data_IF_036467628169
#
_entry.id   IF_036467628169
#
_cell.length_a   1.000
_cell.length_b   1.000
_cell.length_c   1.000
_cell.angle_alpha   90.00
_cell.angle_beta   90.00
_cell.angle_gamma   90.00
#
_symmetry.space_group_name_H-M   'P 1'
#
loop_
_entity.id
_entity.type
_entity.pdbx_description
1 polymer ?
#
# COMPACT_ATOMS: atom_id res chain seq x y z
N UNK A 1 46.42 -22.07 -35.51
CA UNK A 1 44.90 -21.98 -35.22
C UNK A 1 44.54 -21.47 -33.81
N UNK A 2 45.20 -21.72 -32.56
CA UNK A 2 45.24 -21.16 -31.45
C UNK A 2 45.95 -19.45 -31.26
N UNK A 3 46.31 -19.24 -32.34
CA UNK A 3 47.21 -17.91 -32.28
C UNK A 3 46.07 -16.63 -32.90
N UNK A 4 45.29 -17.49 -34.16
CA UNK A 4 44.09 -16.35 -34.58
C UNK A 4 43.13 -16.16 -33.50
N UNK A 5 42.53 -17.32 -32.93
CA UNK A 5 41.54 -17.18 -31.57
C UNK A 5 41.36 -16.18 -30.52
N UNK A 6 43.22 -15.85 -30.39
CA UNK A 6 43.39 -15.21 -28.82
C UNK A 6 43.19 -13.72 -29.68
N UNK A 7 43.85 -13.18 -31.11
CA UNK A 7 44.06 -12.17 -32.05
C UNK A 7 42.45 -11.67 -31.58
N UNK A 8 41.34 -13.02 -32.13
CA UNK A 8 40.20 -12.41 -32.12
C UNK A 8 39.08 -12.41 -30.79
N UNK A 9 39.88 -12.54 -30.04
CA UNK A 9 39.31 -12.36 -28.98
C UNK A 9 39.79 -10.91 -27.93
N UNK A 10 40.70 -10.98 -28.17
CA UNK A 10 41.35 -9.65 -27.82
C UNK A 10 40.30 -8.05 -28.66
N UNK A 11 40.65 -8.57 -30.22
CA UNK A 11 39.96 -7.37 -30.94
C UNK A 11 38.23 -7.32 -30.25
N UNK A 12 37.79 -8.09 -29.94
CA UNK A 12 36.50 -8.24 -29.38
C UNK A 12 36.17 -7.52 -28.03
N UNK A 13 37.30 -8.13 -27.21
CA UNK A 13 37.21 -7.40 -26.07
C UNK A 13 37.88 -6.17 -26.08
N UNK A 14 38.40 -5.26 -27.16
CA UNK A 14 38.67 -3.50 -27.00
C UNK A 14 37.76 -3.38 -27.92
N UNK A 15 36.76 -3.62 -28.95
CA UNK A 15 35.56 -3.65 -29.29
C UNK A 15 34.17 -3.04 -28.08
N UNK A 16 34.07 -4.52 -27.31
CA UNK A 16 33.31 -4.34 -26.35
C UNK A 16 33.43 -3.10 -25.36
N UNK A 17 34.90 -3.08 -24.61
CA UNK A 17 35.36 -1.44 -23.96
C UNK A 17 35.11 -0.66 -24.64
N UNK A 18 35.53 0.00 -26.24
CA UNK A 18 35.46 0.84 -26.68
C UNK A 18 33.61 1.27 -26.40
N UNK A 19 32.63 0.57 -26.87
CA UNK A 19 31.70 0.16 -26.72
C UNK A 19 30.70 0.96 -25.26
N UNK A 20 31.91 0.25 -24.17
CA UNK A 20 31.11 0.72 -22.68
C UNK A 20 31.97 2.07 -22.31
N UNK A 21 33.10 2.76 -23.15
CA UNK A 21 33.59 4.26 -22.86
C UNK A 21 32.62 4.84 -23.72
N UNK A 22 32.46 4.61 -24.54
CA UNK A 22 31.34 5.52 -25.77
C UNK A 22 29.82 5.32 -24.76
N UNK A 23 29.82 4.69 -24.23
CA UNK A 23 28.42 4.92 -23.52
C UNK A 23 28.40 5.12 -22.42
N UNK A 24 29.77 4.94 -21.88
CA UNK A 24 29.99 6.14 -20.06
C UNK A 24 30.03 7.41 -20.98
N UNK A 25 30.20 8.34 -21.41
CA UNK A 25 30.87 9.40 -21.85
C UNK A 25 29.69 9.76 -22.59
N UNK A 26 28.61 9.09 -23.13
CA UNK A 26 27.81 9.56 -23.95
C UNK A 26 26.30 9.96 -22.34
N UNK A 27 26.82 9.10 -21.20
CA UNK A 27 26.27 9.54 -19.80
C UNK A 27 26.40 10.57 -19.23
N UNK A 28 27.83 10.67 -19.16
CA UNK A 28 28.42 11.98 -18.67
C UNK A 28 28.16 13.12 -19.28
N UNK A 29 28.47 13.42 -20.60
CA UNK A 29 27.70 14.39 -21.14
C UNK A 29 26.58 15.19 -20.69
N UNK A 30 25.38 13.58 -20.79
CA UNK A 30 24.00 14.12 -20.61
C UNK A 30 23.83 14.63 -19.23
N UNK A 31 25.18 14.09 -18.04
CA UNK A 31 24.53 14.56 -17.02
C UNK A 31 25.08 15.82 -16.52
N UNK A 32 26.03 16.68 -17.15
CA UNK A 32 26.78 17.89 -17.64
C UNK A 32 25.87 18.58 -17.71
N UNK A 33 24.84 18.20 -19.14
CA UNK A 33 23.77 19.26 -20.09
C UNK A 33 22.60 19.35 -19.21
N UNK A 34 22.66 18.80 -17.48
CA UNK A 34 21.56 19.09 -16.74
C UNK A 34 21.84 20.16 -15.79
N UNK A 35 20.88 21.58 -16.52
CA UNK A 35 21.12 22.95 -16.21
C UNK A 35 20.87 23.04 -14.75
N UNK A 36 21.50 23.17 -13.78
CA UNK A 36 21.55 24.08 -12.28
C UNK A 36 20.41 24.33 -12.16
N UNK A 37 19.19 25.33 -12.99
CA UNK A 37 17.75 25.49 -13.15
C UNK A 37 17.09 24.20 -13.06
N UNK A 38 17.04 23.09 -13.89
CA UNK A 38 16.54 21.32 -14.19
C UNK A 38 16.89 20.77 -13.06
N UNK A 39 18.13 20.94 -12.10
CA UNK A 39 18.37 20.44 -10.98
C UNK A 39 17.69 20.76 -9.93
N UNK A 40 17.54 22.11 -9.49
CA UNK A 40 16.71 23.45 -9.00
C UNK A 40 14.92 23.02 -8.70
N UNK A 41 14.00 22.98 -10.20
CA UNK A 41 12.96 22.53 -10.38
C UNK A 41 12.60 20.57 -9.71
N UNK A 42 14.19 20.04 -10.15
CA UNK A 42 13.49 19.08 -9.24
C UNK A 42 13.40 18.35 -7.84
N UNK A 43 14.43 19.70 -7.33
CA UNK A 43 14.41 19.38 -5.79
C UNK A 43 12.92 20.28 -5.26
N UNK A 44 12.81 21.41 -6.07
CA UNK A 44 11.46 22.11 -5.63
C UNK A 44 9.74 20.86 -5.60
N UNK A 45 9.73 20.46 -6.69
CA UNK A 45 8.82 19.18 -7.14
C UNK A 45 8.89 17.69 -6.15
N UNK A 46 10.06 17.44 -5.25
CA UNK A 46 10.44 16.73 -4.85
C UNK A 46 9.98 16.59 -3.16
N UNK A 47 10.30 18.43 -2.71
CA UNK A 47 9.68 19.08 -1.58
C UNK A 47 8.53 19.01 -1.66
N UNK A 48 7.73 19.71 -2.53
CA UNK A 48 6.16 19.96 -2.29
C UNK A 48 5.45 18.19 -2.89
N UNK A 49 5.98 17.34 -3.25
CA UNK A 49 5.90 16.12 -2.89
C UNK A 49 5.59 15.31 -1.86
N UNK A 50 6.58 15.60 -1.11
CA UNK A 50 7.00 15.40 0.37
C UNK A 50 5.97 16.12 1.45
N UNK A 51 6.20 17.65 1.34
CA UNK A 51 4.79 18.20 2.26
C UNK A 51 3.89 18.20 2.10
N UNK A 52 3.10 17.69 0.47
CA UNK A 52 1.98 17.20 0.21
C UNK A 52 1.46 15.95 0.96
N UNK A 53 2.72 14.63 0.83
CA UNK A 53 2.49 13.55 1.54
C UNK A 53 2.17 13.93 2.44
N UNK A 54 3.21 14.42 3.72
CA UNK A 54 2.96 14.76 4.88
C UNK A 54 1.96 15.13 5.87
N UNK A 55 1.19 16.52 4.94
CA UNK A 55 0.09 16.97 5.30
C UNK A 55 -0.95 16.10 5.23
N UNK A 56 -1.31 15.41 4.21
CA UNK A 56 -2.09 14.15 3.96
C UNK A 56 -2.36 12.95 4.87
N UNK A 57 -0.80 13.02 5.28
CA UNK A 57 -0.85 11.72 6.33
C UNK A 57 -1.20 12.12 7.86
N UNK A 58 -0.75 13.84 7.88
CA UNK A 58 -1.50 14.30 9.40
C UNK A 58 -3.47 14.04 9.09
N UNK A 59 -3.65 14.40 8.19
CA UNK A 59 -5.18 14.64 7.57
C UNK A 59 -5.55 13.18 8.60
N UNK A 60 -4.69 12.35 7.60
CA UNK A 60 -5.63 11.12 7.91
C UNK A 60 -5.28 10.63 9.47
N UNK A 61 -4.44 11.22 10.18
CA UNK A 61 -4.21 10.37 11.57
C UNK A 61 -5.51 11.33 12.60
N UNK A 62 -5.28 13.05 12.10
CA UNK A 62 -6.27 13.38 12.52
C UNK A 62 -7.64 12.77 12.51
N UNK A 63 -8.26 12.03 11.55
CA UNK A 63 -9.42 11.38 11.31
C UNK A 63 -9.08 9.83 11.80
N UNK A 64 -8.49 9.74 12.69
CA UNK A 64 -8.10 8.51 13.72
C UNK A 64 -7.61 7.42 12.55
N UNK A 65 -7.01 7.46 11.67
CA UNK A 65 -6.35 6.30 11.04
C UNK A 65 -5.03 5.91 11.32
N UNK A 66 -4.36 5.34 11.25
CA UNK A 66 -3.37 4.72 11.99
C UNK A 66 -3.52 3.64 12.96
N UNK A 67 -4.68 3.54 13.85
CA UNK A 67 -5.33 2.98 15.09
C UNK A 67 -6.64 1.55 14.41
N UNK A 68 -6.42 0.26 15.33
CA UNK A 68 -7.73 -0.50 14.56
C UNK A 68 -8.62 -0.10 16.14
N UNK A 69 -9.71 0.28 15.94
CA UNK A 69 -10.90 0.64 16.76
C UNK A 69 -12.37 0.28 16.41
N UNK A 70 -12.97 -0.12 17.53
CA UNK A 70 -14.46 -0.62 17.78
C UNK A 70 -15.13 0.90 17.85
N UNK A 71 -15.97 0.36 16.89
CA UNK A 71 -17.46 1.96 16.31
C UNK A 71 -18.81 1.15 16.93
N UNK A 72 -19.23 1.61 17.60
CA UNK A 72 -20.80 1.33 18.34
C UNK A 72 -22.05 1.07 17.51
N UNK A 73 -21.71 1.53 16.37
CA UNK A 73 -23.07 1.32 15.54
C UNK A 73 -22.95 1.54 14.21
N UNK A 74 -23.90 1.27 13.42
CA UNK A 74 -24.12 1.51 12.06
C UNK A 74 -23.84 2.71 11.05
N UNK A 75 -24.39 3.40 12.27
CA UNK A 75 -24.56 4.93 12.38
C UNK A 75 -23.06 5.55 12.03
N UNK A 76 -22.31 5.02 13.10
CA UNK A 76 -20.60 5.67 12.91
C UNK A 76 -19.69 4.46 11.43
N UNK A 77 -20.38 3.36 11.49
CA UNK A 77 -19.28 2.60 10.32
C UNK A 77 -19.83 3.66 8.79
N UNK A 78 -21.11 4.14 8.63
CA UNK A 78 -21.35 5.07 7.24
C UNK A 78 -20.55 6.29 7.69
N UNK A 79 -20.61 7.05 8.75
CA UNK A 79 -19.24 7.77 8.92
C UNK A 79 -18.44 7.71 8.79
N UNK A 80 -17.50 6.98 9.17
CA UNK A 80 -16.47 6.03 8.93
C UNK A 80 -16.02 5.97 7.49
N UNK A 81 -16.78 5.66 6.52
CA UNK A 81 -16.80 4.87 5.11
C UNK A 81 -16.96 6.42 4.23
N UNK A 82 -17.53 7.36 4.94
CA UNK A 82 -17.85 8.62 4.24
C UNK A 82 -16.36 9.40 4.22
N UNK A 83 -16.18 9.67 5.48
CA UNK A 83 -14.98 10.26 5.47
C UNK A 83 -13.72 9.64 4.98
N UNK A 84 -13.68 8.53 4.90
CA UNK A 84 -12.37 8.06 4.91
C UNK A 84 -12.20 7.55 3.69
N UNK A 85 -11.13 7.41 2.15
CA UNK A 85 -11.47 6.41 1.06
C UNK A 85 -11.07 5.45 0.97
N UNK A 86 -10.47 4.55 2.19
CA UNK A 86 -10.02 3.01 2.28
C UNK A 86 -10.33 3.00 3.63
N UNK A 87 -11.58 1.91 3.86
CA UNK A 87 -12.09 0.99 5.41
C UNK A 87 -12.28 -0.22 4.87
N UNK A 88 -11.35 -1.37 6.33
CA UNK A 88 -11.86 -2.11 6.27
C UNK A 88 -12.44 -2.53 7.66
N UNK A 89 -13.59 -3.06 7.60
CA UNK A 89 -14.24 -3.15 8.50
C UNK A 89 -14.33 -4.95 9.43
N UNK A 90 -13.93 -5.12 10.61
CA UNK A 90 -13.96 -6.43 11.16
C UNK A 90 -15.57 -6.63 11.46
N UNK A 91 -15.97 -7.63 10.97
CA UNK A 91 -17.21 -8.14 11.88
C UNK A 91 -17.26 -9.16 12.48
N UNK A 92 -17.14 -9.11 13.79
CA UNK A 92 -17.28 -9.78 15.15
C UNK A 92 -18.32 -10.09 15.34
N UNK A 93 -18.37 -11.96 16.23
CA UNK A 93 -19.29 -11.90 17.14
C UNK A 93 -18.59 -12.61 18.47
N UNK A 94 -19.11 -12.00 19.65
CA UNK A 94 -17.81 -12.34 20.62
C UNK A 94 -16.56 -12.31 20.27
N UNK A 95 -15.52 -13.10 21.65
CA UNK A 95 -14.58 -13.42 21.44
C UNK A 95 -14.10 -14.82 20.69
N UNK A 96 -14.13 -15.07 19.59
CA UNK A 96 -13.27 -16.31 19.12
C UNK A 96 -12.02 -16.38 18.54
N UNK A 97 -11.61 -17.34 19.25
CA UNK A 97 -10.01 -17.58 18.70
C UNK A 97 -9.88 -16.84 17.58
N UNK A 98 -10.35 -17.11 16.59
CA UNK A 98 -10.49 -16.17 14.17
C UNK A 98 -10.20 -15.03 14.95
N UNK A 99 -11.63 -14.49 15.75
CA UNK A 99 -11.46 -12.85 15.71
C UNK A 99 -9.99 -12.15 16.33
N UNK A 100 -9.52 -13.19 17.21
CA UNK A 100 -8.31 -12.26 18.28
C UNK A 100 -7.08 -12.56 17.23
N UNK A 101 -6.94 -12.87 16.56
CA UNK A 101 -6.22 -13.48 15.38
C UNK A 101 -5.94 -12.41 14.45
N UNK A 102 -7.18 -12.15 14.08
CA UNK A 102 -7.86 -11.34 13.16
C UNK A 102 -7.29 -9.64 13.71
N UNK A 103 -7.69 -9.38 15.02
CA UNK A 103 -7.63 -8.31 15.74
C UNK A 103 -6.04 -8.05 15.64
N UNK A 104 -4.75 -8.97 15.95
CA UNK A 104 -3.52 -8.57 15.87
C UNK A 104 -3.15 -8.49 14.55
N UNK A 105 -3.30 -8.92 13.73
CA UNK A 105 -3.26 -8.09 12.36
C UNK A 105 -3.78 -7.10 12.05
N UNK A 106 -5.21 -6.97 12.40
CA UNK A 106 -5.50 -5.64 11.93
C UNK A 106 -4.90 -4.54 12.76
N UNK A 107 -4.56 -4.66 13.89
CA UNK A 107 -3.83 -3.36 14.85
C UNK A 107 -2.14 -3.47 14.37
N UNK A 108 -1.78 -4.36 14.05
CA UNK A 108 -0.09 -4.14 13.24
C UNK A 108 -0.43 -3.28 11.32
N UNK A 109 -1.30 -3.91 11.03
CA UNK A 109 -1.70 -3.64 9.59
C UNK A 109 -2.05 -1.61 10.01
N UNK A 110 -2.93 -1.38 10.46
CA UNK A 110 -3.75 -0.21 11.20
C UNK A 110 -2.26 1.02 11.11
N UNK A 111 -1.20 0.51 11.67
CA UNK A 111 0.12 1.72 11.90
C UNK A 111 0.55 1.65 10.61
N UNK A 112 0.97 0.77 9.88
CA UNK A 112 1.53 0.46 8.78
C UNK A 112 0.88 1.23 7.60
N UNK A 113 -0.38 1.41 7.43
CA UNK A 113 -1.26 1.74 6.28
C UNK A 113 -1.98 2.68 6.83
N UNK A 114 -1.70 3.90 6.99
CA UNK A 114 -2.36 4.90 7.08
C UNK A 114 -3.22 5.92 6.21
N UNK A 115 -3.12 5.26 5.09
CA UNK A 115 -3.87 5.38 4.16
C UNK A 115 -5.28 4.83 4.04
N UNK A 116 -5.49 3.95 4.96
CA UNK A 116 -6.68 2.94 5.38
C UNK A 116 -7.32 2.88 6.65
N UNK A 117 -8.29 3.04 6.75
CA UNK A 117 -9.08 3.12 8.23
C UNK A 117 -9.87 1.78 8.76
N UNK A 118 -8.90 1.43 9.77
CA UNK A 118 -9.11 -0.39 10.29
C UNK A 118 -10.44 0.26 11.60
N UNK A 119 -11.50 -0.86 11.20
CA UNK A 119 -12.14 -0.50 12.14
C UNK A 119 -13.31 -1.64 12.84
N UNK A 120 -13.20 -1.74 13.60
CA UNK A 120 -14.66 -3.45 14.42
C UNK A 120 -15.66 -3.07 14.58
N UNK A 121 -17.23 -3.86 14.17
CA UNK A 121 -18.27 -3.68 14.34
C UNK A 121 -19.29 -4.92 15.08
N UNK A 122 -19.50 -5.19 16.26
CA UNK A 122 -20.08 -6.17 16.26
C UNK A 122 -21.40 -6.49 15.70
N UNK A 123 -21.19 -7.79 14.81
CA UNK A 123 -23.06 -8.08 14.63
C UNK A 123 -24.06 -7.52 14.96
N UNK A 124 -24.19 -7.90 16.18
CA UNK A 124 -25.37 -7.93 17.22
C UNK A 124 -25.43 -6.53 17.18
N UNK A 125 -24.85 -5.64 16.77
CA UNK A 125 -25.21 -3.94 17.01
C UNK A 125 -25.38 -3.23 15.72
N UNK A 126 -25.19 -4.45 14.29
CA UNK A 126 -25.25 -3.78 12.90
C UNK A 126 -25.95 -5.08 12.06
N UNK A 127 -27.68 -5.20 12.67
CA UNK A 127 -27.99 -5.83 11.85
C UNK A 127 -28.34 -5.54 10.12
N UNK A 128 -28.86 -4.55 9.75
CA UNK A 128 -29.40 -3.79 8.67
C UNK A 128 -27.69 -4.37 7.78
N UNK A 129 -26.21 -4.09 8.02
CA UNK A 129 -25.10 -4.08 7.80
C UNK A 129 -24.69 -5.74 7.60
N UNK A 130 -25.51 -6.58 8.27
CA UNK A 130 -25.01 -7.63 7.97
C UNK A 130 -26.28 -8.53 7.23
N UNK A 131 -27.29 -8.14 7.30
CA UNK A 131 -28.09 -8.79 6.25
C UNK A 131 -27.94 -8.10 4.82
N UNK A 132 -26.99 -6.37 4.56
CA UNK A 132 -26.96 -6.16 3.55
C UNK A 132 -25.60 -6.47 2.71
N UNK A 133 -24.66 -6.97 3.80
CA UNK A 133 -23.53 -7.71 2.79
C UNK A 133 -23.30 -8.94 2.92
N UNK A 134 -24.87 -9.84 3.51
CA UNK A 134 -25.21 -11.21 3.51
C UNK A 134 -23.84 -11.58 4.48
N UNK A 135 -23.12 -11.04 5.79
CA UNK A 135 -22.64 -11.92 6.22
C UNK A 135 -23.24 -12.94 7.34
N UNK A 136 -22.81 -14.47 6.88
CA UNK A 136 -23.40 -15.63 7.09
C UNK A 136 -22.02 -16.11 8.46
N UNK A 137 -20.94 -15.60 8.10
CA UNK A 137 -19.62 -16.60 9.09
C UNK A 137 -19.10 -15.42 9.49
N UNK A 138 -18.33 -15.51 10.90
CA UNK A 138 -17.66 -14.54 11.51
C UNK A 138 -16.38 -15.64 11.61
N UNK A 139 -15.11 -15.04 11.91
CA UNK A 139 -14.86 -13.27 11.09
C UNK A 139 -15.30 -12.79 9.77
N UNK A 140 -15.60 -11.95 9.52
CA UNK A 140 -15.81 -11.83 8.20
C UNK A 140 -15.28 -10.09 8.07
N UNK A 141 -14.49 -10.07 7.02
CA UNK A 141 -13.63 -8.60 6.83
C UNK A 141 -14.26 -7.90 5.60
N UNK A 142 -14.82 -6.74 5.54
CA UNK A 142 -15.38 -5.89 4.58
C UNK A 142 -14.47 -5.12 4.22
N UNK A 143 -13.92 -4.94 2.70
CA UNK A 143 -12.86 -4.04 2.12
C UNK A 143 -13.48 -2.56 1.17
N UNK A 144 -13.36 -1.37 1.75
CA UNK A 144 -14.51 -0.35 1.32
C UNK A 144 -13.49 0.27 0.57
N UNK A 145 -13.49 0.72 -0.59
CA UNK A 145 -13.30 2.03 -1.16
C UNK A 145 -13.91 2.97 -1.96
N UNK A 146 -13.57 4.15 -2.09
CA UNK A 146 -14.69 5.11 -2.05
C UNK A 146 -15.95 5.12 -1.84
N UNK A 147 -16.58 4.55 -0.68
CA UNK A 147 -17.46 3.96 0.39
C UNK A 147 -18.16 3.18 -0.75
N UNK A 148 -17.76 2.12 -1.65
CA UNK A 148 -17.98 0.97 -2.20
C UNK A 148 -17.53 0.18 -1.99
N UNK A 149 -18.41 -1.62 -1.49
CA UNK A 149 -18.11 -2.63 -1.06
C UNK A 149 -17.05 -3.37 -2.48
N UNK A 150 -16.20 -3.57 -2.28
CA UNK A 150 -14.92 -4.12 -3.20
C UNK A 150 -14.82 -5.65 -3.02
N UNK A 151 -15.04 -6.12 -2.01
CA UNK A 151 -15.17 -7.84 -1.52
C UNK A 151 -14.86 -8.17 0.34
N UNK A 152 -15.78 -9.13 0.15
CA UNK A 152 -15.92 -9.18 1.75
C UNK A 152 -14.96 -11.29 1.69
N UNK A 153 -14.04 -10.83 2.74
CA UNK A 153 -12.97 -11.65 2.49
C UNK A 153 -13.58 -12.46 4.37
N UNK A 154 -14.59 -13.45 4.16
CA UNK A 154 -15.42 -14.28 4.95
C UNK A 154 -14.43 -15.68 5.34
N UNK A 155 -14.59 -16.12 6.60
CA UNK A 155 -14.24 -17.29 7.29
C UNK A 155 -11.91 -17.78 6.43
N UNK A 156 -11.81 -16.82 6.96
CA UNK A 156 -10.07 -17.15 7.29
C UNK A 156 -9.24 -18.23 7.66
N UNK A 157 -9.62 -19.36 6.86
CA UNK A 157 -9.40 -20.26 7.17
C UNK A 157 -8.00 -20.64 5.89
N UNK A 158 -8.22 -20.52 4.44
CA UNK A 158 -7.37 -20.40 3.48
C UNK A 158 -7.12 -19.87 2.54
N UNK A 159 -6.14 -18.89 3.75
CA UNK A 159 -5.57 -17.82 3.05
C UNK A 159 -3.82 -18.07 3.39
N UNK A 160 -3.40 -18.97 2.86
CA UNK A 160 -2.05 -19.33 3.49
C UNK A 160 -1.25 -21.17 2.58
N UNK A 161 -1.65 -20.75 1.22
CA UNK A 161 -0.87 -22.15 0.27
C UNK A 161 -1.52 -21.88 -0.95
N UNK A 162 -0.87 -20.78 -1.70
CA UNK A 162 -0.66 -21.02 -2.84
C UNK A 162 0.65 -20.25 -3.80
#
# INVERSE_FOLDING_TARGET
>A
MADQSMDILSKVLEQTAKLVEEKLDAQMSKLNEIDEDDLERLKERRLEALKKAQKQKQEWLNKGHGEYREISSEKDFFGEVKDSKNVVCHFYKGSTFRCKILDKHLTILAKKHVETKFITLNVDKAPFLTDRLRIKVIPTMCLLIDGKNKGLCGGIHRHGKH
#
